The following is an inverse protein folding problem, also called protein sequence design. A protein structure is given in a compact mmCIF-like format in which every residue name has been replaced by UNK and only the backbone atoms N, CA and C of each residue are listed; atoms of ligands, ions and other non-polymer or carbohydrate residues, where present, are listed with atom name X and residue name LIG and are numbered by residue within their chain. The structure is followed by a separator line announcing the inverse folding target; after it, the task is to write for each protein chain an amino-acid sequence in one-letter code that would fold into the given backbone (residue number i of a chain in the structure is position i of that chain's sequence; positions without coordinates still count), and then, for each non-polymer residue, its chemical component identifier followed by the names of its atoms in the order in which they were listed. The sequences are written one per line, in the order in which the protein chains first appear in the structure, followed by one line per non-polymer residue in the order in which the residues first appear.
data_IF_412291516797
#
_entry.id   IF_412291516797
#
_cell.length_a   1.000
_cell.length_b   1.000
_cell.length_c   1.000
_cell.angle_alpha   90.00
_cell.angle_beta   90.00
_cell.angle_gamma   90.00
#
_symmetry.space_group_name_H-M   'P 1'
#
loop_
_entity.id
_entity.type
_entity.pdbx_description
1 polymer ?
#
# COMPACT_ATOMS: atom_id res chain seq x y z
N UNK A 1 -2.97 -10.84 -9.13
CA UNK A 1 -1.84 -11.89 -8.45
C UNK A 1 -1.54 -10.31 -7.30
N UNK A 2 -2.55 -9.97 -6.11
CA UNK A 2 -2.40 -9.11 -4.91
C UNK A 2 -1.48 -9.60 -3.86
N UNK A 3 -0.44 -9.25 -3.75
CA UNK A 3 0.52 -9.54 -2.94
C UNK A 3 -0.01 -8.72 -1.72
N UNK A 4 0.08 -8.81 -0.83
CA UNK A 4 -0.24 -8.40 0.70
C UNK A 4 1.19 -8.52 1.49
N UNK A 5 1.81 -7.60 2.16
CA UNK A 5 3.03 -7.93 2.99
C UNK A 5 2.50 -6.89 4.12
N UNK A 6 2.24 -7.42 5.15
CA UNK A 6 2.42 -6.63 6.88
C UNK A 6 3.33 -6.23 7.15
N UNK A 7 2.98 -4.66 7.35
CA UNK A 7 3.95 -3.76 7.73
C UNK A 7 3.61 -3.83 9.66
N UNK A 8 4.60 -3.42 10.11
CA UNK A 8 4.63 -3.40 11.63
C UNK A 8 5.65 -1.30 11.64
N UNK A 9 5.69 -1.56 12.88
CA UNK A 9 6.11 0.13 12.97
C UNK A 9 7.97 -0.05 12.82
N UNK A 10 8.66 0.67 12.06
CA UNK A 10 10.17 0.34 11.91
C UNK A 10 10.34 -0.49 10.14
N UNK A 11 9.13 -1.03 9.95
CA UNK A 11 9.43 -1.92 8.25
C UNK A 11 9.82 -0.63 7.52
N UNK A 12 10.62 -0.80 6.41
CA UNK A 12 10.68 0.09 5.12
C UNK A 12 10.11 -0.63 3.87
N UNK A 13 9.55 0.28 3.16
CA UNK A 13 8.60 -0.25 1.44
C UNK A 13 9.16 0.26 1.11
N UNK A 14 9.77 -0.46 -0.20
CA UNK A 14 10.30 0.33 -1.55
C UNK A 14 9.44 -0.11 -2.85
N UNK A 15 9.01 0.89 -2.89
CA UNK A 15 7.75 1.08 -4.43
C UNK A 15 8.52 1.78 -5.64
N UNK A 16 8.96 0.33 -6.77
CA UNK A 16 9.66 0.88 -7.28
C UNK A 16 8.77 1.67 -8.40
N UNK A 17 9.33 2.32 -9.23
CA UNK A 17 8.80 3.26 -10.32
C UNK A 17 8.32 2.20 -11.23
N UNK A 18 6.58 3.12 -11.75
CA UNK A 18 5.57 2.35 -12.44
C UNK A 18 4.67 1.10 -12.02
N UNK A 19 4.95 0.13 -10.60
CA UNK A 19 4.58 -0.40 -10.12
C UNK A 19 2.86 -0.08 -9.18
N UNK A 20 2.23 -0.45 -9.81
CA UNK A 20 0.67 -0.24 -8.85
C UNK A 20 0.83 -1.18 -8.33
N UNK A 21 0.35 -0.04 -6.77
CA UNK A 21 0.27 -0.71 -5.57
C UNK A 21 -0.45 0.01 -4.92
N UNK A 22 -0.47 -0.86 -3.66
CA UNK A 22 -1.85 -0.19 -2.34
C UNK A 22 -1.50 -0.47 -1.27
N UNK A 23 -1.51 0.57 -0.23
CA UNK A 23 -1.23 0.27 1.16
C UNK A 23 -2.25 0.69 2.22
N UNK A 24 -2.38 0.33 3.42
CA UNK A 24 -3.55 0.66 4.14
C UNK A 24 -3.57 0.24 5.48
N UNK A 25 -4.34 0.91 6.41
CA UNK A 25 -4.58 -0.87 7.53
C UNK A 25 -5.10 -1.60 7.24
N UNK A 26 -4.98 -2.94 8.10
CA UNK A 26 -5.74 -4.08 8.07
C UNK A 26 -7.02 -3.74 8.39
N UNK A 27 -8.16 -4.84 8.54
CA UNK A 27 -9.97 -4.74 8.69
C UNK A 27 -9.78 -4.05 9.86
N UNK A 28 -9.39 -4.56 11.20
CA UNK A 28 -9.32 -4.07 12.70
C UNK A 28 -7.95 -3.58 12.82
N UNK A 29 -7.09 -3.08 12.47
CA UNK A 29 -6.36 -1.96 13.37
C UNK A 29 -5.75 -0.98 12.26
N UNK A 30 -5.16 0.06 12.85
CA UNK A 30 -5.16 1.49 12.55
C UNK A 30 -3.34 1.41 12.04
N UNK A 31 -3.08 2.27 10.83
CA UNK A 31 -1.78 2.38 10.08
C UNK A 31 -1.55 3.75 10.14
N UNK A 32 -0.44 3.98 10.35
CA UNK A 32 0.42 5.39 9.86
C UNK A 32 1.58 5.15 9.41
N UNK A 33 2.01 6.04 8.48
CA UNK A 33 3.29 5.81 7.90
C UNK A 33 3.94 6.70 7.30
N UNK A 34 5.41 7.07 7.64
CA UNK A 34 5.72 8.37 6.69
C UNK A 34 5.65 7.98 4.98
N UNK A 35 5.24 8.65 3.86
CA UNK A 35 5.71 8.42 2.70
C UNK A 35 6.43 9.67 1.71
N UNK A 36 7.66 9.14 1.44
CA UNK A 36 8.45 9.61 0.61
C UNK A 36 8.46 9.61 -0.82
N UNK A 37 7.99 10.40 -1.93
CA UNK A 37 8.31 10.27 -3.57
C UNK A 37 9.96 10.68 -3.76
N UNK A 38 10.44 9.98 -3.89
CA UNK A 38 11.46 10.16 -4.52
C UNK A 38 11.70 10.55 -6.26
N UNK A 39 12.08 11.65 -6.24
CA UNK A 39 12.11 12.46 -7.61
C UNK A 39 10.88 13.42 -7.73
N UNK A 40 11.03 14.45 -7.55
CA UNK A 40 9.90 15.55 -7.11
C UNK A 40 10.24 16.17 -8.29
N UNK A 41 10.96 16.09 -9.09
CA UNK A 41 10.91 16.58 -10.24
C UNK A 41 10.11 15.95 -11.50
N UNK A 42 9.81 14.47 -10.95
CA UNK A 42 8.92 13.68 -12.02
C UNK A 42 7.46 13.63 -11.55
N UNK A 43 6.99 14.75 -12.03
CA UNK A 43 5.31 14.79 -10.69
C UNK A 43 4.61 14.27 -11.70
N UNK A 44 3.89 13.52 -10.44
CA UNK A 44 2.48 12.79 -10.65
C UNK A 44 2.26 11.29 -10.13
N UNK A 45 1.19 11.03 -9.42
CA UNK A 45 0.81 9.85 -8.98
C UNK A 45 -0.32 9.50 -10.28
N UNK A 46 -0.26 8.56 -10.42
CA UNK A 46 -1.67 7.99 -11.17
C UNK A 46 -2.37 7.06 -10.52
N UNK A 47 -3.18 7.63 -10.00
CA UNK A 47 -4.51 6.78 -9.65
C UNK A 47 -5.26 6.24 -10.33
N UNK A 48 -5.43 4.92 -9.82
CA UNK A 48 -6.16 3.82 -10.38
C UNK A 48 -7.47 3.51 -9.37
N UNK A 49 -8.19 2.40 -9.68
CA UNK A 49 -9.55 1.96 -9.23
C UNK A 49 -9.15 1.91 -7.31
N UNK A 50 -10.24 2.29 -7.06
CA UNK A 50 -10.20 1.46 -5.55
C UNK A 50 -10.04 0.27 -5.84
N UNK A 51 -9.12 -0.45 -4.79
CA UNK A 51 -9.55 -2.23 -4.57
C UNK A 51 -11.31 -2.17 -4.09
N UNK A 52 -11.55 -3.28 -5.00
CA UNK A 52 -13.23 -3.62 -4.46
C UNK A 52 -13.04 -4.47 -2.96
N UNK A 53 -14.25 -4.35 -2.54
CA UNK A 53 -14.29 -4.73 -1.03
C UNK A 53 -14.15 -6.11 -0.99
N UNK A 54 -14.77 -6.62 -1.74
CA UNK A 54 -14.65 -8.47 -2.79
C UNK A 54 -12.92 -8.77 -2.56
N UNK A 55 -12.00 -7.80 -2.93
CA UNK A 55 -10.24 -7.97 -2.50
C UNK A 55 -9.63 -7.81 -1.95
N UNK A 56 -10.34 -6.62 -1.30
CA UNK A 56 -10.25 -5.97 0.20
C UNK A 56 -9.94 -7.69 1.14
N UNK A 57 -11.78 -7.98 1.23
CA UNK A 57 -11.39 -9.06 1.99
C UNK A 57 -11.17 -10.05 1.90
N UNK A 58 -10.36 -10.31 0.78
CA UNK A 58 -9.45 -11.70 0.98
C UNK A 58 -8.27 -11.62 0.76
N UNK A 59 -7.57 -10.28 1.74
CA UNK A 59 -6.61 -9.81 1.91
C UNK A 59 -5.84 -10.63 2.85
N UNK A 60 -4.65 -11.15 3.23
CA UNK A 60 -4.55 -11.92 4.97
C UNK A 60 -5.06 -10.95 5.64
N UNK A 61 -5.26 -11.48 6.72
CA UNK A 61 -5.01 -10.19 7.54
C UNK A 61 -4.50 -10.98 9.05
N UNK A 62 -3.50 -10.67 9.97
CA UNK A 62 -3.34 -11.43 10.68
C UNK A 62 -3.77 -11.85 11.80
N UNK A 63 -4.05 -12.68 12.77
CA UNK A 63 -4.53 -13.24 13.80
C UNK A 63 -3.96 -12.46 15.05
#
# INVERSE_FOLDING_TARGET
MVFAIFYYPGDVAFCPPGVKHWHGGSADTSFAHIAVNTNPERSGVEWFDRISEEEYSQLPTEK
#
